data_IF_604043477381
#
_entry.id   IF_604043477381
#
_cell.length_a   1.000
_cell.length_b   1.000
_cell.length_c   1.000
_cell.angle_alpha   90.00
_cell.angle_beta   90.00
_cell.angle_gamma   90.00
#
_symmetry.space_group_name_H-M   'P 1'
#
loop_
_entity.id
_entity.type
_entity.pdbx_description
1 polymer ?
#
# COMPACT_ATOMS: atom_id res chain seq x y z
N UNK A 1 37.88 -9.78 33.05
CA UNK A 1 37.47 -8.76 31.68
C UNK A 1 36.05 -9.06 31.13
N UNK A 2 35.03 -8.60 32.04
CA UNK A 2 33.66 -8.83 32.12
C UNK A 2 33.60 -7.76 29.82
N UNK A 3 33.24 -8.67 29.08
CA UNK A 3 32.61 -8.16 27.74
C UNK A 3 31.90 -6.94 28.14
N UNK A 4 31.63 -5.64 27.90
CA UNK A 4 30.52 -4.68 28.24
C UNK A 4 29.82 -5.52 27.03
N UNK A 5 28.81 -5.72 26.95
CA UNK A 5 27.99 -6.77 26.07
C UNK A 5 27.56 -6.57 24.88
N UNK A 6 28.45 -7.23 23.93
CA UNK A 6 28.27 -6.76 22.64
C UNK A 6 26.27 -7.55 22.19
N UNK A 7 25.39 -6.73 21.55
CA UNK A 7 24.54 -7.19 21.02
C UNK A 7 24.41 -7.58 19.71
N UNK A 8 24.17 -9.08 19.35
CA UNK A 8 24.03 -8.98 18.13
C UNK A 8 22.44 -8.91 17.60
N UNK A 9 22.40 -8.53 16.23
CA UNK A 9 21.23 -7.62 15.55
C UNK A 9 21.04 -8.75 14.24
N UNK A 10 19.88 -8.76 13.34
CA UNK A 10 19.55 -9.88 12.52
C UNK A 10 19.90 -8.44 11.22
N UNK A 11 20.15 -8.24 10.12
CA UNK A 11 20.25 -7.91 8.99
C UNK A 11 19.69 -8.14 7.99
N UNK A 12 19.01 -7.48 7.41
CA UNK A 12 18.49 -7.38 6.46
C UNK A 12 17.95 -8.68 4.98
N UNK A 13 20.05 -8.59 4.66
CA UNK A 13 20.33 -9.23 3.85
C UNK A 13 22.09 -9.29 3.98
N UNK A 14 22.50 -10.65 3.87
CA UNK A 14 23.62 -10.86 4.05
C UNK A 14 24.99 -9.74 3.70
N UNK A 15 24.57 -9.30 2.26
CA UNK A 15 25.06 -8.65 2.02
C UNK A 15 25.56 -7.60 2.89
N UNK A 16 24.61 -6.94 3.76
CA UNK A 16 24.58 -5.90 4.39
C UNK A 16 25.29 -5.89 5.47
N UNK A 17 25.82 -7.17 5.85
CA UNK A 17 26.44 -7.76 7.33
C UNK A 17 27.54 -8.76 6.85
N UNK A 18 28.81 -8.39 6.45
CA UNK A 18 29.37 -8.64 5.54
C UNK A 18 30.46 -9.74 6.54
N UNK A 19 30.17 -10.08 7.93
CA UNK A 19 30.78 -10.44 9.30
C UNK A 19 31.98 -9.48 9.56
N UNK A 20 32.20 -10.10 10.49
CA UNK A 20 33.50 -9.08 11.43
C UNK A 20 33.99 -8.93 12.38
N UNK A 21 34.52 -7.51 12.85
CA UNK A 21 33.98 -7.07 14.39
C UNK A 21 32.63 -6.40 14.45
N UNK A 22 32.45 -6.26 15.81
CA UNK A 22 31.01 -5.48 16.20
C UNK A 22 31.27 -4.23 15.24
N UNK A 23 30.20 -3.89 14.95
CA UNK A 23 30.35 -2.54 14.11
C UNK A 23 30.71 -2.29 12.50
N UNK A 24 31.38 -3.55 12.33
CA UNK A 24 31.52 -3.71 10.64
C UNK A 24 30.52 -4.08 9.69
N UNK A 25 30.11 -2.95 8.98
CA UNK A 25 29.29 -2.51 7.90
C UNK A 25 29.83 -2.69 6.23
N UNK A 26 28.80 -3.42 5.51
CA UNK A 26 29.28 -3.37 4.10
C UNK A 26 29.28 -2.21 3.49
N UNK A 27 30.10 -1.23 2.59
CA UNK A 27 30.26 -0.37 2.39
C UNK A 27 30.34 0.98 3.13
N UNK A 28 29.26 1.64 2.87
CA UNK A 28 29.11 3.11 3.94
C UNK A 28 27.54 2.93 4.70
N UNK A 29 27.43 1.99 4.85
CA UNK A 29 26.09 1.42 5.67
C UNK A 29 26.56 1.26 7.04
N UNK A 30 26.00 2.43 7.77
CA UNK A 30 25.91 2.26 9.27
C UNK A 30 24.49 2.29 9.87
N UNK A 31 24.53 2.36 11.73
CA UNK A 31 23.68 1.71 12.45
C UNK A 31 23.34 0.34 12.98
N UNK A 32 22.41 0.31 13.49
CA UNK A 32 21.86 -0.70 14.16
C UNK A 32 21.66 -1.49 13.13
N UNK A 33 21.97 -2.79 12.49
CA UNK A 33 21.60 -3.96 11.43
C UNK A 33 22.29 -3.26 10.20
N UNK A 34 22.82 -2.64 10.36
CA UNK A 34 24.12 -2.06 9.14
C UNK A 34 22.54 -1.70 8.26
N UNK A 35 21.45 -1.18 8.70
CA UNK A 35 20.35 -0.24 7.28
C UNK A 35 20.20 0.89 6.84
N UNK A 36 20.94 1.59 7.59
CA UNK A 36 21.20 3.32 7.21
C UNK A 36 21.98 3.42 6.29
N UNK A 37 21.79 4.31 5.64
CA UNK A 37 22.92 5.31 4.68
C UNK A 37 23.20 6.31 4.83
N UNK A 38 24.32 6.71 4.19
CA UNK A 38 24.85 8.22 4.78
C UNK A 38 24.10 9.58 3.89
N UNK A 39 23.98 10.58 4.54
CA UNK A 39 22.77 11.41 3.66
C UNK A 39 23.47 11.69 2.49
N UNK A 40 22.38 11.85 1.38
CA UNK A 40 22.79 12.27 -0.05
C UNK A 40 23.17 9.94 -0.49
N UNK A 41 23.25 9.57 0.14
CA UNK A 41 23.26 8.06 -0.39
C UNK A 41 21.72 7.10 -0.06
N UNK A 42 21.99 6.59 -0.86
CA UNK A 42 20.38 5.07 -1.22
C UNK A 42 21.36 4.02 -1.23
N UNK A 43 20.29 2.97 -0.56
CA UNK A 43 20.92 1.40 -0.83
C UNK A 43 20.49 0.72 -2.30
N UNK A 44 21.21 0.04 -2.75
CA UNK A 44 21.39 -0.69 -3.97
C UNK A 44 21.20 -2.36 -4.20
N UNK A 45 20.71 -2.33 -2.99
CA UNK A 45 20.46 -4.43 -2.57
C UNK A 45 22.01 -4.76 -2.32
N UNK A 46 22.90 -4.18 -2.36
CA UNK A 46 23.87 -4.61 -1.81
C UNK A 46 25.23 -3.46 -0.96
N UNK A 47 25.30 -2.27 -1.24
CA UNK A 47 25.83 -1.17 -0.98
C UNK A 47 25.31 0.19 -0.81
N UNK A 48 25.75 0.81 0.04
CA UNK A 48 25.18 2.38 -0.18
C UNK A 48 25.84 3.20 -1.21
N UNK A 49 25.00 3.79 -1.92
CA UNK A 49 25.77 4.39 -3.38
C UNK A 49 25.19 5.88 -3.08
N UNK A 50 25.74 6.81 -4.06
CA UNK A 50 25.87 8.18 -3.98
C UNK A 50 24.52 8.74 -4.79
N UNK A 51 23.42 8.84 -4.48
CA UNK A 51 22.36 9.70 -5.06
C UNK A 51 22.09 9.69 -6.35
N UNK A 52 22.08 9.28 -7.47
CA UNK A 52 22.03 9.17 -9.00
C UNK A 52 20.64 10.65 -9.15
N UNK A 53 21.29 11.17 -10.00
CA UNK A 53 20.47 12.31 -10.70
C UNK A 53 19.25 11.93 -11.14
N UNK A 54 19.00 11.06 -11.91
CA UNK A 54 17.83 10.36 -12.55
C UNK A 54 16.81 9.28 -11.21
N UNK A 55 17.82 9.43 -10.21
CA UNK A 55 16.49 8.75 -8.97
C UNK A 55 15.81 10.40 -8.59
N UNK A 56 16.44 11.16 -8.56
CA UNK A 56 15.85 12.59 -8.28
C UNK A 56 14.87 12.66 -9.00
N UNK A 57 15.06 13.31 -10.24
CA UNK A 57 14.86 13.71 -11.52
C UNK A 57 13.19 12.12 -11.53
N UNK A 58 13.31 11.38 -11.34
CA UNK A 58 12.28 10.06 -11.54
C UNK A 58 10.99 10.49 -10.11
N UNK A 59 11.34 10.40 -8.95
CA UNK A 59 10.77 11.15 -8.06
C UNK A 59 9.76 12.48 -8.36
N UNK A 60 11.04 13.10 -8.78
CA UNK A 60 10.27 14.42 -9.49
C UNK A 60 8.65 13.84 -10.58
N UNK A 61 9.27 13.90 -11.27
CA UNK A 61 8.25 13.15 -12.41
C UNK A 61 7.33 12.58 -12.06
N UNK A 62 7.39 11.71 -11.20
CA UNK A 62 6.27 10.80 -10.49
C UNK A 62 5.53 11.45 -9.75
N UNK A 63 5.88 12.71 -8.62
CA UNK A 63 5.39 13.41 -7.73
C UNK A 63 4.51 14.38 -8.94
N UNK A 64 4.73 15.33 -9.78
CA UNK A 64 4.38 16.01 -11.12
C UNK A 64 3.31 15.01 -11.42
N UNK A 65 3.67 13.78 -12.52
CA UNK A 65 2.94 13.10 -12.99
C UNK A 65 1.45 12.84 -12.33
N UNK A 66 1.33 12.51 -10.79
CA UNK A 66 0.26 12.52 -9.62
C UNK A 66 -0.14 13.92 -9.63
N UNK A 67 0.27 14.86 -9.06
CA UNK A 67 -0.56 15.95 -9.57
C UNK A 67 -1.22 16.35 -10.65
N UNK A 68 -0.69 16.08 -11.74
CA UNK A 68 -1.41 16.33 -13.02
C UNK A 68 -2.69 15.34 -13.27
N UNK A 69 -2.08 13.83 -13.02
CA UNK A 69 -3.24 12.98 -13.23
C UNK A 69 -4.44 13.24 -12.66
N UNK A 70 -4.86 13.48 -11.05
CA UNK A 70 -5.91 13.54 -10.54
C UNK A 70 -6.72 14.82 -10.81
N UNK A 71 -5.98 16.03 -11.31
CA UNK A 71 -6.75 16.92 -11.80
C UNK A 71 -7.53 16.29 -13.14
N UNK A 72 -6.77 15.76 -13.87
CA UNK A 72 -6.81 15.17 -15.09
C UNK A 72 -8.21 13.78 -14.54
N UNK A 73 -7.92 13.28 -14.45
CA UNK A 73 -9.34 12.11 -13.54
C UNK A 73 -10.04 12.56 -13.22
N UNK A 74 -10.43 14.01 -12.61
CA UNK A 74 -11.23 14.58 -11.94
C UNK A 74 -12.25 15.19 -12.86
N UNK A 75 -11.15 15.79 -14.04
CA UNK A 75 -12.31 16.52 -14.95
C UNK A 75 -12.86 15.92 -16.00
N UNK A 76 -12.22 14.68 -16.41
CA UNK A 76 -12.52 13.35 -17.22
C UNK A 76 -13.95 12.64 -17.20
N UNK A 77 -14.01 12.69 -15.29
CA UNK A 77 -15.03 11.98 -14.68
C UNK A 77 -16.05 12.85 -15.17
N UNK A 78 -16.26 14.07 -15.20
CA UNK A 78 -16.86 15.28 -15.45
C UNK A 78 -17.61 15.64 -16.74
N UNK A 79 -16.93 15.25 -17.42
CA UNK A 79 -16.94 15.11 -19.33
C UNK A 79 -17.62 14.64 -19.89
N UNK A 80 -18.13 12.93 -19.04
CA UNK A 80 -18.43 11.87 -19.31
C UNK A 80 -19.77 11.92 -19.58
N UNK A 81 -20.34 11.98 -21.27
CA UNK A 81 -21.71 12.25 -21.65
C UNK A 81 -21.97 11.51 -22.73
N UNK A 82 -21.37 10.40 -23.57
CA UNK A 82 -21.35 10.09 -24.93
C UNK A 82 -21.01 8.05 -24.88
N UNK A 83 -22.22 8.26 -24.92
CA UNK A 83 -22.64 6.21 -24.52
C UNK A 83 -21.59 5.51 -24.95
N UNK A 84 -21.44 5.49 -26.35
CA UNK A 84 -20.82 4.15 -26.72
C UNK A 84 -18.95 4.20 -26.56
N UNK A 85 -18.32 5.26 -25.88
CA UNK A 85 -16.97 5.39 -25.46
C UNK A 85 -16.92 5.29 -24.12
N UNK A 86 -18.10 5.61 -23.62
CA UNK A 86 -18.26 5.09 -22.14
C UNK A 86 -18.10 3.60 -21.49
N UNK A 87 -18.66 2.96 -22.06
CA UNK A 87 -18.31 1.49 -21.63
C UNK A 87 -16.65 0.68 -21.64
N UNK A 88 -15.64 1.26 -23.04
CA UNK A 88 -14.78 1.12 -23.51
C UNK A 88 -14.06 1.79 -22.07
N UNK A 89 -13.62 2.77 -21.80
CA UNK A 89 -13.23 3.50 -20.97
C UNK A 89 -13.22 3.44 -20.04
N UNK A 90 -14.52 2.82 -19.25
CA UNK A 90 -14.94 2.78 -18.17
C UNK A 90 -14.04 1.15 -17.96
N UNK A 91 -14.16 0.29 -18.80
CA UNK A 91 -13.43 -0.99 -18.82
C UNK A 91 -12.24 -1.09 -18.88
N UNK A 92 -11.34 0.07 -19.08
CA UNK A 92 -10.30 0.57 -19.13
C UNK A 92 -9.39 0.63 -18.00
N UNK A 93 -10.18 1.94 -17.16
CA UNK A 93 -9.91 1.98 -16.29
C UNK A 93 -9.69 1.21 -15.23
N UNK A 94 -10.89 0.58 -15.08
CA UNK A 94 -11.21 -0.32 -14.31
C UNK A 94 -10.20 -1.69 -13.97
N UNK A 95 -9.96 -2.05 -15.58
CA UNK A 95 -8.87 -3.37 -15.47
C UNK A 95 -7.55 -2.44 -15.36
N UNK A 96 -7.18 -1.39 -14.99
CA UNK A 96 -6.15 -0.54 -14.60
C UNK A 96 -6.29 -0.71 -12.46
N UNK A 97 -7.35 -0.49 -12.27
CA UNK A 97 -7.28 -0.57 -10.68
C UNK A 97 -6.86 -1.38 -10.45
N UNK A 98 -7.83 -3.15 -11.24
CA UNK A 98 -7.70 -4.16 -10.69
C UNK A 98 -5.99 -4.64 -10.87
N UNK A 99 -5.85 -4.13 -12.22
CA UNK A 99 -3.71 -4.60 -12.05
C UNK A 99 -3.35 -3.52 -11.32
N UNK A 100 -3.62 -2.20 -10.45
CA UNK A 100 -2.85 -1.69 -9.41
C UNK A 100 -3.41 -2.68 -8.15
N UNK A 101 -4.23 -3.19 -8.09
CA UNK A 101 -4.74 -4.47 -6.92
C UNK A 101 -3.62 -5.17 -6.46
N UNK A 102 -3.95 -5.87 -8.00
CA UNK A 102 -2.72 -7.15 -7.79
C UNK A 102 -1.73 -6.63 -7.50
N UNK A 103 -0.56 -5.48 -8.58
CA UNK A 103 0.45 -5.03 -8.22
C UNK A 103 0.55 -4.29 -6.29
N UNK A 104 -0.16 -4.16 -5.54
CA UNK A 104 -0.02 -3.28 -4.33
C UNK A 104 -0.09 -5.28 -3.24
N UNK A 105 -0.85 -6.31 -4.06
CA UNK A 105 -1.12 -7.52 -2.93
C UNK A 105 0.29 -7.97 -3.39
N UNK A 106 1.08 -7.81 -4.73
CA UNK A 106 1.89 -8.42 -5.04
C UNK A 106 3.45 -7.74 -4.06
N UNK A 107 3.36 -6.39 -3.69
CA UNK A 107 4.21 -5.65 -3.13
C UNK A 107 4.24 -6.34 -1.79
N UNK A 108 3.02 -6.19 -1.17
CA UNK A 108 2.70 -6.84 0.00
C UNK A 108 3.41 -8.25 0.44
N UNK A 109 3.01 -8.93 -0.44
CA UNK A 109 3.49 -10.74 -0.30
C UNK A 109 4.91 -10.49 -0.37
N UNK A 110 5.82 -9.39 -1.32
CA UNK A 110 6.89 -9.45 -0.98
C UNK A 110 7.83 -8.79 0.59
N UNK A 111 6.84 -8.69 1.30
CA UNK A 111 7.11 -8.28 2.69
C UNK A 111 7.28 -9.27 3.84
N UNK A 112 6.35 -10.72 2.78
CA UNK A 112 6.73 -11.62 4.14
C UNK A 112 7.76 -11.57 4.65
N UNK A 113 8.11 -12.74 5.70
CA UNK A 113 9.84 -13.01 6.04
C UNK A 113 10.31 -14.57 5.77
N UNK A 114 9.79 -14.66 4.26
CA UNK A 114 10.14 -15.55 3.50
C UNK A 114 11.67 -15.43 2.40
N UNK A 115 12.36 -16.65 2.18
CA UNK A 115 14.03 -16.79 1.57
C UNK A 115 13.85 -16.78 0.13
N UNK A 116 13.21 -15.44 -0.63
CA UNK A 116 12.56 -15.42 -1.24
C UNK A 116 13.83 -15.67 -2.62
N UNK A 117 13.48 -16.44 -3.50
CA UNK A 117 15.00 -16.28 -4.91
C UNK A 117 15.15 -14.69 -4.82
N UNK A 118 16.16 -14.69 -5.72
CA UNK A 118 17.07 -13.26 -6.16
C UNK A 118 16.19 -12.45 -7.00
N UNK A 119 15.79 -13.63 -8.50
CA UNK A 119 14.83 -13.11 -9.11
C UNK A 119 14.03 -12.01 -8.74
N UNK A 120 12.66 -12.72 -7.36
CA UNK A 120 11.22 -12.39 -7.66
C UNK A 120 12.07 -11.35 -6.43
N UNK A 121 13.30 -10.99 -5.55
CA UNK A 121 13.74 -9.98 -4.50
C UNK A 121 13.67 -8.43 -5.39
N UNK A 122 14.35 -9.11 -6.70
CA UNK A 122 14.51 -7.53 -7.81
C UNK A 122 13.03 -7.25 -8.26
N UNK A 123 12.07 -8.02 -8.43
CA UNK A 123 10.52 -7.69 -8.51
C UNK A 123 9.99 -6.81 -7.72
N UNK A 124 10.05 -7.33 -6.40
CA UNK A 124 9.31 -6.90 -5.39
C UNK A 124 9.60 -5.53 -5.03
N UNK A 125 11.42 -5.52 -4.96
CA UNK A 125 11.63 -3.66 -4.56
C UNK A 125 11.59 -2.84 -5.82
N UNK A 126 11.27 -3.43 -7.34
CA UNK A 126 10.05 -2.61 -7.69
C UNK A 126 8.75 -2.12 -7.39
N UNK A 127 8.47 -3.35 -6.97
CA UNK A 127 6.48 -3.20 -6.59
C UNK A 127 6.50 -2.04 -5.40
N UNK A 128 7.28 -2.36 -4.47
CA UNK A 128 7.08 -1.51 -3.04
C UNK A 128 6.03 -0.21 -3.25
N UNK A 129 6.69 0.58 -4.65
CA UNK A 129 5.94 1.83 -4.44
C UNK A 129 4.81 1.75 -4.73
N UNK A 130 3.91 0.69 -5.22
CA UNK A 130 2.78 0.72 -5.45
C UNK A 130 1.84 0.43 -4.00
N UNK A 131 2.74 -0.48 -2.97
CA UNK A 131 2.17 -0.40 -1.30
C UNK A 131 2.73 0.92 -0.62
N UNK A 132 3.39 1.76 -1.30
CA UNK A 132 3.75 3.16 -0.13
C UNK A 132 5.13 2.97 -0.04
N UNK A 133 5.26 1.79 -0.11
CA UNK A 133 7.05 1.82 0.43
C UNK A 133 8.20 1.55 -0.28
N UNK A 134 9.08 2.57 -0.06
CA UNK A 134 10.07 3.29 -1.17
C UNK A 134 11.03 3.70 -0.69
N UNK A 135 11.61 3.10 0.19
CA UNK A 135 12.81 2.93 0.65
C UNK A 135 14.12 2.65 -0.12
N UNK A 136 13.74 1.43 -0.87
CA UNK A 136 14.67 0.76 -1.82
C UNK A 136 14.57 1.35 -3.01
N UNK A 137 13.68 2.18 -3.00
CA UNK A 137 13.70 3.18 -4.88
C UNK A 137 14.42 4.52 -4.37
N UNK A 138 15.40 4.19 -3.23
CA UNK A 138 16.01 6.13 -2.87
C UNK A 138 15.00 6.80 -2.59
N UNK A 139 13.99 6.29 -2.13
CA UNK A 139 12.76 7.95 -1.32
C UNK A 139 13.79 8.67 -0.37
N UNK A 140 14.40 7.80 0.28
CA UNK A 140 16.27 8.60 1.00
C UNK A 140 16.95 9.89 0.24
N UNK A 141 16.84 9.77 -0.75
CA UNK A 141 17.65 10.80 -1.67
C UNK A 141 16.68 12.12 -2.10
N UNK A 142 14.79 12.13 -1.88
CA UNK A 142 14.31 13.30 -1.67
C UNK A 142 13.83 13.64 -0.16
N UNK A 143 13.53 12.59 0.47
CA UNK A 143 12.83 12.74 2.27
C UNK A 143 14.43 12.44 3.46
N UNK A 144 15.20 12.55 3.14
CA UNK A 144 16.43 12.68 3.89
C UNK A 144 16.52 10.95 4.54
N UNK A 145 17.83 10.95 5.26
CA UNK A 145 18.64 9.22 5.05
C UNK A 145 17.73 8.87 6.59
N UNK A 146 17.08 9.55 7.07
CA UNK A 146 16.54 8.87 8.93
C UNK A 146 15.21 8.30 8.61
N UNK A 147 15.07 7.39 8.91
CA UNK A 147 14.07 6.29 8.75
C UNK A 147 12.46 7.37 9.40
N UNK A 148 12.05 7.60 9.96
CA UNK A 148 11.48 8.36 10.67
C UNK A 148 10.48 9.85 9.82
N UNK A 149 11.64 10.00 8.99
CA UNK A 149 11.24 11.01 8.37
C UNK A 149 10.49 10.64 6.66
N UNK A 150 11.48 9.14 6.31
CA UNK A 150 10.78 8.63 4.85
C UNK A 150 9.24 8.15 5.22
N UNK A 151 9.23 7.49 6.75
CA UNK A 151 7.89 7.21 7.03
C UNK A 151 7.00 8.61 7.51
N UNK A 152 7.55 9.93 7.42
CA UNK A 152 6.37 10.42 7.91
C UNK A 152 5.85 11.14 6.20
N UNK A 153 6.66 11.68 5.22
CA UNK A 153 6.67 11.69 3.94
C UNK A 153 5.48 10.60 3.50
N UNK A 154 5.87 9.06 3.40
CA UNK A 154 4.92 7.93 3.17
C UNK A 154 3.53 8.45 3.76
N UNK A 155 3.24 8.88 5.08
CA UNK A 155 2.47 8.73 6.07
C UNK A 155 1.15 10.13 5.15
N UNK A 156 1.80 11.21 4.84
CA UNK A 156 1.71 12.17 4.28
C UNK A 156 1.27 12.62 2.66
N UNK A 157 1.41 11.26 2.05
CA UNK A 157 0.62 11.42 0.95
C UNK A 157 -1.02 11.43 0.86
N UNK A 158 -1.27 10.84 1.54
CA UNK A 158 -2.61 10.38 1.57
C UNK A 158 -3.31 11.64 1.84
N UNK A 159 -3.19 12.95 3.17
CA UNK A 159 -3.73 13.95 3.46
C UNK A 159 -3.40 14.81 2.44
N UNK A 160 -1.94 15.10 2.24
CA UNK A 160 -1.46 16.31 1.17
C UNK A 160 -2.75 15.87 -0.42
N UNK A 161 -2.26 14.26 -0.73
CA UNK A 161 -3.34 14.23 -1.85
C UNK A 161 -5.18 14.87 -2.16
N UNK A 162 -5.29 14.33 -0.50
CA UNK A 162 -6.77 14.98 -0.57
C UNK A 162 -7.18 16.37 -0.71
N UNK A 163 -5.60 16.84 0.06
CA UNK A 163 -5.79 18.66 0.16
C UNK A 163 -5.62 19.07 -1.56
N UNK A 164 -4.65 18.69 -1.77
CA UNK A 164 -4.53 18.64 -3.79
C UNK A 164 -5.90 19.08 -4.31
N UNK A 165 -6.48 17.45 -4.03
CA UNK A 165 -7.89 17.32 -4.50
C UNK A 165 -8.57 18.82 -4.49
N UNK A 166 -8.90 19.11 -2.77
CA UNK A 166 -9.69 20.18 -2.84
C UNK A 166 -8.94 21.55 -3.46
N UNK A 167 -8.09 21.62 -3.43
CA UNK A 167 -7.25 23.22 -4.08
C UNK A 167 -7.80 23.00 -5.75
N UNK A 168 -7.54 21.98 -6.31
CA UNK A 168 -7.95 21.76 -7.70
C UNK A 168 -9.25 21.94 -7.77
N UNK A 169 -10.12 21.27 -6.98
CA UNK A 169 -11.78 21.35 -7.52
C UNK A 169 -11.97 23.22 -6.92
N UNK A 170 -11.23 23.85 -6.09
CA UNK A 170 -11.79 25.28 -5.23
C UNK A 170 -11.52 25.97 -7.02
N UNK A 171 -10.13 26.18 -7.39
CA UNK A 171 -9.91 26.54 -8.18
C UNK A 171 -10.47 26.17 -9.84
N UNK A 172 -10.88 24.84 -10.21
CA UNK A 172 -11.95 25.31 -11.13
C UNK A 172 -13.21 25.57 -10.85
N UNK A 173 -13.87 25.52 -9.82
CA UNK A 173 -14.84 25.95 -8.99
C UNK A 173 -15.08 27.79 -9.36
N UNK A 174 -13.96 28.48 -9.27
CA UNK A 174 -13.27 30.09 -9.52
C UNK A 174 -13.58 30.30 -11.08
N UNK A 175 -12.80 28.71 -11.77
CA UNK A 175 -12.55 29.16 -13.17
C UNK A 175 -13.59 28.81 -14.60
N UNK A 176 -14.57 28.08 -13.55
CA UNK A 176 -15.73 28.06 -14.31
C UNK A 176 -16.97 27.15 -13.88
N UNK A 177 -18.15 28.34 -13.77
CA UNK A 177 -18.94 28.17 -13.16
C UNK A 177 -20.42 27.02 -13.53
N UNK A 178 -19.88 25.70 -12.32
CA UNK A 178 -21.28 24.68 -13.04
C UNK A 178 -20.76 23.27 -12.30
N UNK A 179 -19.64 23.29 -10.78
CA UNK A 179 -19.16 22.14 -10.41
C UNK A 179 -20.04 21.87 -8.97
N UNK A 180 -20.38 20.85 -8.80
CA UNK A 180 -20.92 20.45 -7.37
C UNK A 180 -20.24 20.04 -6.48
N UNK A 181 -20.90 19.43 -5.35
CA UNK A 181 -20.03 19.49 -4.09
C UNK A 181 -20.02 17.63 -4.23
N UNK A 182 -20.69 17.11 -4.59
CA UNK A 182 -20.96 15.53 -5.08
C UNK A 182 -20.01 15.10 -6.11
N UNK A 183 -19.41 15.53 -6.88
CA UNK A 183 -18.19 15.29 -7.74
C UNK A 183 -17.28 15.22 -6.69
N UNK A 184 -16.48 16.38 -6.02
CA UNK A 184 -15.51 16.01 -5.37
C UNK A 184 -15.32 15.08 -4.37
N UNK A 185 -16.38 14.79 -3.37
CA UNK A 185 -16.61 13.82 -2.53
C UNK A 185 -16.44 12.55 -3.08
N UNK A 186 -17.45 12.42 -4.12
CA UNK A 186 -16.81 11.38 -5.32
C UNK A 186 -15.57 11.01 -5.44
N UNK A 187 -14.90 12.12 -5.99
CA UNK A 187 -13.69 11.69 -6.72
C UNK A 187 -12.01 11.68 -5.48
N UNK A 188 -12.65 12.24 -4.32
CA UNK A 188 -12.16 11.87 -3.24
C UNK A 188 -12.57 10.61 -2.29
N UNK A 189 -13.67 9.69 -2.69
CA UNK A 189 -13.82 8.56 -2.45
C UNK A 189 -12.74 7.64 -3.20
N UNK A 190 -13.00 7.76 -4.02
CA UNK A 190 -12.20 7.31 -5.40
C UNK A 190 -10.83 7.01 -4.97
N UNK A 191 -10.01 8.69 -4.65
CA UNK A 191 -8.85 8.54 -4.39
C UNK A 191 -8.50 7.76 -2.94
N UNK A 192 -9.28 8.00 -1.91
CA UNK A 192 -9.13 6.53 -1.16
C UNK A 192 -9.19 4.81 -1.49
N UNK A 193 -10.43 5.06 -1.95
CA UNK A 193 -10.45 3.29 -2.69
C UNK A 193 -9.14 3.00 -2.85
N UNK A 194 -8.40 3.66 -4.04
CA UNK A 194 -7.45 3.14 -4.52
C UNK A 194 -6.49 3.20 -4.01
N UNK A 195 -5.97 4.17 -3.00
CA UNK A 195 -4.94 3.75 -1.85
C UNK A 195 -5.14 3.18 -0.89
N UNK A 196 -6.75 2.06 -0.69
CA UNK A 196 -7.07 2.05 0.56
C UNK A 196 -5.93 0.87 1.16
N UNK A 197 -5.80 -0.08 0.12
CA UNK A 197 -5.00 -1.21 0.75
C UNK A 197 -3.15 -0.95 1.05
N UNK A 198 -2.55 0.33 0.06
CA UNK A 198 -1.26 0.53 0.27
C UNK A 198 -1.63 1.10 1.92
N UNK A 199 -2.45 2.00 2.24
CA UNK A 199 -2.24 3.05 3.60
C UNK A 199 -2.30 2.45 4.48
N UNK A 200 -3.28 1.04 4.08
CA UNK A 200 -3.74 0.26 5.14
C UNK A 200 -2.23 -0.28 5.47
N UNK A 201 -1.78 -0.88 4.85
CA UNK A 201 -0.48 -1.63 5.08
C UNK A 201 0.52 -0.32 5.90
N UNK A 202 0.08 0.78 5.41
CA UNK A 202 1.77 1.74 5.57
C UNK A 202 1.64 1.87 6.91
N UNK A 203 -0.15 1.87 7.46
CA UNK A 203 -0.79 2.17 9.00
C UNK A 203 -0.28 0.98 9.67
N UNK A 204 0.01 -0.11 9.45
CA UNK A 204 0.63 -1.23 10.08
C UNK A 204 2.17 -1.68 10.68
N UNK A 205 2.54 -1.09 9.58
CA UNK A 205 4.31 -0.99 9.43
C UNK A 205 4.54 -1.16 10.99
N UNK A 206 4.42 -0.11 11.60
CA UNK A 206 5.03 0.28 13.04
C UNK A 206 4.89 -0.90 13.86
N UNK A 207 3.62 -1.67 13.98
CA UNK A 207 3.39 -2.77 14.98
C UNK A 207 4.39 -3.76 14.23
N UNK A 208 4.60 -3.87 13.14
CA UNK A 208 5.50 -5.61 12.68
C UNK A 208 7.33 -5.67 13.70
N UNK A 209 6.91 -5.96 14.50
CA UNK A 209 8.25 -6.03 15.17
C UNK A 209 8.93 -7.24 14.93
N UNK A 210 10.27 -7.91 14.80
CA UNK A 210 10.64 -8.89 14.94
C UNK A 210 11.49 -8.83 16.12
N UNK A 211 12.17 -10.14 16.14
CA UNK A 211 12.89 -10.91 17.65
C UNK A 211 14.20 -10.97 16.34
N UNK A 212 15.32 -10.25 17.80
CA UNK A 212 16.62 -10.63 17.50
C UNK A 212 17.36 -11.84 18.20
N UNK A 213 18.82 -12.52 18.23
CA UNK A 213 19.05 -13.46 19.11
C UNK A 213 18.85 -12.61 20.81
N UNK A 214 19.59 -11.46 20.51
CA UNK A 214 19.77 -10.76 21.65
C UNK A 214 18.54 -10.41 22.64
N UNK A 215 16.99 -11.04 21.87
CA UNK A 215 16.29 -10.38 22.83
C UNK A 215 15.53 -9.12 22.39
N UNK A 216 15.90 -7.72 21.83
CA UNK A 216 15.41 -6.70 21.35
C UNK A 216 15.04 -7.64 20.03
N UNK A 217 13.78 -6.41 19.81
CA UNK A 217 13.01 -6.18 19.19
C UNK A 217 13.07 -4.95 17.84
N UNK A 218 12.98 -5.27 16.61
CA UNK A 218 13.07 -4.09 15.58
C UNK A 218 11.98 -4.23 14.52
N UNK A 219 11.61 -3.06 14.27
CA UNK A 219 10.50 -3.23 13.14
C UNK A 219 11.07 -3.69 11.61
N UNK A 220 10.09 -4.50 11.11
CA UNK A 220 10.77 -5.14 9.88
C UNK A 220 10.85 -4.88 8.94
N UNK A 221 10.63 -3.41 8.62
CA UNK A 221 10.30 -2.60 6.99
C UNK A 221 11.44 -1.26 7.93
N UNK A 222 12.18 -1.01 8.59
CA UNK A 222 12.50 -0.05 9.41
C UNK A 222 13.69 -0.94 10.68
N UNK A 223 14.33 -1.30 9.87
CA UNK A 223 15.45 -2.44 10.88
C UNK A 223 16.45 -1.20 11.75
N UNK A 224 16.53 -0.43 11.60
CA UNK A 224 17.21 0.36 12.66
C UNK A 224 16.52 1.09 13.40
N UNK A 225 15.21 1.35 13.23
CA UNK A 225 14.25 1.63 14.25
C UNK A 225 14.21 0.42 15.47
N UNK A 226 14.65 0.60 16.81
CA UNK A 226 14.07 -0.48 17.67
C UNK A 226 12.43 -0.26 18.33
N UNK A 227 12.18 -1.70 18.72
CA UNK A 227 10.61 -1.42 19.16
C UNK A 227 10.70 -0.57 20.57
N UNK A 228 9.82 -0.12 20.90
CA UNK A 228 9.51 0.53 22.40
C UNK A 228 10.69 1.87 22.30
N UNK A 229 11.47 2.15 21.51
CA UNK A 229 11.95 2.92 21.38
C UNK A 229 11.34 4.78 21.03
N UNK A 230 11.33 5.94 21.30
CA UNK A 230 11.32 7.30 21.01
C UNK A 230 10.93 7.38 19.52
N UNK A 231 11.37 7.20 18.59
CA UNK A 231 10.95 7.18 17.05
C UNK A 231 10.16 5.98 16.99
N UNK A 232 10.08 4.87 17.43
CA UNK A 232 9.25 4.14 17.13
C UNK A 232 8.04 4.26 18.06
N UNK A 233 7.50 5.00 19.06
CA UNK A 233 6.87 5.58 19.38
C UNK A 233 5.74 6.63 18.77
N UNK A 234 6.62 7.78 18.00
CA UNK A 234 6.54 8.60 16.73
C UNK A 234 5.91 7.79 15.61
N UNK A 235 6.22 6.75 15.20
CA UNK A 235 5.63 5.62 14.06
C UNK A 235 4.57 5.14 14.73
N UNK A 236 4.05 4.69 15.55
CA UNK A 236 2.87 4.30 16.16
C UNK A 236 1.63 5.22 16.49
N UNK A 237 1.95 6.44 16.57
CA UNK A 237 1.20 7.78 16.94
C UNK A 237 0.70 7.91 15.47
N UNK A 238 1.60 7.79 14.45
CA UNK A 238 1.49 8.08 13.21
C UNK A 238 0.27 7.40 12.43
N UNK A 239 1.27 5.82 12.61
CA UNK A 239 0.40 4.79 12.20
C UNK A 239 -1.00 4.57 12.40
N UNK A 240 -1.05 4.78 13.92
CA UNK A 240 -2.76 4.59 14.30
C UNK A 240 -3.43 5.47 14.26
N UNK A 241 -2.96 7.22 13.91
CA UNK A 241 -4.19 8.17 13.35
C UNK A 241 -4.41 8.00 12.02
N UNK A 242 -2.97 7.03 10.86
CA UNK A 242 -3.46 6.98 9.81
C UNK A 242 -5.05 5.73 9.71
N UNK A 243 -4.60 4.80 10.45
CA UNK A 243 -5.50 3.35 10.96
C UNK A 243 -6.55 3.69 11.42
N UNK A 244 -6.43 4.67 12.01
CA UNK A 244 -8.27 5.22 12.60
C UNK A 244 -9.01 5.95 11.44
N UNK A 245 -8.48 6.49 10.37
CA UNK A 245 -9.05 7.65 9.31
C UNK A 245 -9.66 6.27 8.64
N UNK A 246 -9.26 5.56 8.28
CA UNK A 246 -8.99 4.20 7.85
C UNK A 246 -10.09 3.48 7.81
N UNK A 247 -10.29 3.24 9.18
CA UNK A 247 -11.20 2.65 9.86
C UNK A 247 -12.58 3.40 9.83
N UNK A 248 -12.49 4.96 10.43
CA UNK A 248 -13.79 5.59 9.81
C UNK A 248 -14.66 5.56 8.63
N UNK A 249 -13.22 6.00 7.70
CA UNK A 249 -13.65 5.95 6.26
C UNK A 249 -14.43 4.13 5.64
N UNK A 250 -14.04 3.29 6.22
CA UNK A 250 -14.38 1.75 6.11
C UNK A 250 -15.98 1.91 6.69
N UNK A 251 -16.17 2.52 7.83
CA UNK A 251 -17.31 2.69 8.55
C UNK A 251 -18.35 3.47 8.02
N UNK A 252 -17.94 4.63 7.36
CA UNK A 252 -18.50 5.36 6.33
C UNK A 252 -19.34 4.93 4.91
N UNK A 253 -18.40 3.95 4.51
CA UNK A 253 -19.13 3.24 3.13
C UNK A 253 -19.65 1.91 3.52
N UNK A 254 -19.83 1.37 4.64
CA UNK A 254 -20.61 0.40 4.97
C UNK A 254 -22.15 1.02 5.81
N UNK A 255 -22.06 2.11 5.74
CA UNK A 255 -23.07 3.15 6.08
C UNK A 255 -23.84 3.42 5.02
N UNK A 256 -23.19 4.23 4.00
CA UNK A 256 -23.64 4.69 3.03
C UNK A 256 -23.95 3.59 1.91
N UNK A 257 -23.74 2.75 2.01
CA UNK A 257 -23.90 0.97 1.49
C UNK A 257 -25.26 0.30 1.99
N UNK A 258 -25.40 0.94 3.17
CA UNK A 258 -26.99 0.36 4.24
C UNK A 258 -28.28 1.11 4.07
N UNK A 259 -27.84 2.81 3.81
CA UNK A 259 -28.41 3.25 3.62
C UNK A 259 -29.00 3.78 1.85
N UNK A 260 -28.08 3.31 1.15
CA UNK A 260 -28.47 3.40 -0.21
C UNK A 260 -29.60 3.00 -0.85
N UNK A 261 -30.40 1.54 -0.84
CA UNK A 261 -31.43 1.73 -0.73
C UNK A 261 -32.68 2.41 -0.96
N UNK A 262 -32.59 2.95 0.47
CA UNK A 262 -33.31 4.14 1.16
C UNK A 262 -33.47 5.35 0.18
N UNK A 263 -32.45 5.87 0.23
CA UNK A 263 -32.23 7.29 -0.28
C UNK A 263 -32.29 6.58 -2.03
N UNK A 264 -32.22 5.70 -2.67
CA UNK A 264 -32.65 4.99 -3.94
C UNK A 264 -34.00 5.81 -4.47
N UNK A 265 -35.17 5.65 -3.54
CA UNK A 265 -36.38 5.98 -3.50
C UNK A 265 -37.01 7.10 -3.08
N UNK A 266 -35.81 8.48 -2.80
CA UNK A 266 -36.00 9.96 -2.73
C UNK A 266 -36.37 10.56 -3.83
N UNK A 267 -36.96 11.60 -3.70
CA UNK A 267 -36.44 12.17 -4.95
C UNK A 267 -35.55 12.90 -5.01
N UNK A 268 -34.73 13.33 -3.71
CA UNK A 268 -33.31 13.53 -3.87
C UNK A 268 -32.01 12.72 -4.18
N UNK A 269 -32.45 11.11 -4.71
CA UNK A 269 -31.69 10.14 -5.00
C UNK A 269 -29.95 10.35 -5.83
N UNK A 270 -30.24 11.39 -6.69
CA UNK A 270 -29.49 11.84 -7.85
C UNK A 270 -28.07 12.65 -6.68
N UNK A 271 -28.47 13.09 -5.87
CA UNK A 271 -26.85 13.66 -5.09
C UNK A 271 -26.16 12.42 -4.60
N UNK A 272 -27.37 11.70 -3.45
CA UNK A 272 -26.35 10.58 -2.91
C UNK A 272 -26.03 9.41 -3.44
N UNK A 273 -26.81 9.10 -4.66
CA UNK A 273 -26.06 8.36 -5.91
C UNK A 273 -24.86 8.59 -6.23
N UNK A 274 -24.74 10.22 -6.88
CA UNK A 274 -23.60 10.44 -7.05
C UNK A 274 -22.48 10.51 -6.14
N UNK A 275 -22.76 11.35 -5.09
CA UNK A 275 -21.30 11.19 -4.22
C UNK A 275 -20.67 9.61 -3.56
N UNK A 276 -21.55 8.67 -4.07
CA UNK A 276 -21.30 7.34 -3.53
C UNK A 276 -20.78 6.19 -4.90
N UNK A 277 -20.91 7.00 -6.10
CA UNK A 277 -20.29 6.36 -7.13
C UNK A 277 -19.37 5.38 -7.09
N UNK A 278 -18.20 6.18 -6.25
CA UNK A 278 -17.24 5.81 -6.25
C UNK A 278 -16.80 4.42 -5.68
N UNK A 279 -17.83 3.85 -4.73
CA UNK A 279 -18.05 2.42 -4.24
C UNK A 279 -18.69 1.41 -5.27
N UNK A 280 -19.93 2.37 -5.99
CA UNK A 280 -21.18 1.43 -6.68
C UNK A 280 -21.06 1.06 -7.98
N UNK A 281 -20.09 2.11 -8.79
CA UNK A 281 -20.33 2.65 -10.02
C UNK A 281 -19.67 0.86 -11.08
N UNK A 282 -19.01 0.52 -10.62
CA UNK A 282 -18.16 -0.58 -11.17
C UNK A 282 -19.53 -1.78 -11.51
N UNK A 283 -20.19 -1.89 -9.97
CA UNK A 283 -20.76 -3.50 -9.94
C UNK A 283 -22.26 -3.09 -10.34
N UNK A 284 -22.67 -4.57 -10.45
CA UNK A 284 -24.12 -4.61 -11.05
C UNK A 284 -25.29 -4.21 -9.87
N UNK A 285 -25.83 -4.07 -9.92
CA UNK A 285 -27.21 -3.30 -9.09
C UNK A 285 -27.51 -4.92 -8.25
N UNK A 286 -27.25 -5.74 -8.61
CA UNK A 286 -27.46 -7.31 -7.60
C UNK A 286 -26.11 -7.07 -6.46
N UNK A 287 -25.25 -7.05 -6.53
CA UNK A 287 -23.95 -7.12 -6.31
C UNK A 287 -23.53 -5.63 -6.47
N UNK A 288 -24.22 -4.83 -5.23
CA UNK A 288 -23.67 -3.61 -5.20
C UNK A 288 -22.76 -3.53 -3.66
N UNK A 289 -22.54 -4.30 -3.16
CA UNK A 289 -22.50 -4.25 -1.55
C UNK A 289 -21.08 -5.13 -1.82
N UNK A 290 -20.37 -4.94 -3.15
CA UNK A 290 -18.56 -5.97 -3.27
C UNK A 290 -17.88 -5.09 -3.01
N UNK A 291 -18.28 -3.72 -3.16
CA UNK A 291 -17.11 -2.93 -2.87
C UNK A 291 -16.60 -2.93 -1.03
N UNK A 292 -17.72 -3.04 -0.27
CA UNK A 292 -17.08 -4.01 0.58
C UNK A 292 -15.60 -4.84 1.21
N UNK A 293 -16.18 -6.13 1.24
CA UNK A 293 -14.82 -7.24 0.48
C UNK A 293 -13.85 -6.62 0.03
N UNK A 294 -14.23 -5.76 -1.20
CA UNK A 294 -12.62 -5.80 -2.11
C UNK A 294 -11.84 -4.54 -1.21
N UNK A 295 -12.53 -3.79 -0.41
CA UNK A 295 -12.12 -2.76 0.20
C UNK A 295 -11.06 -3.38 1.44
N UNK A 296 -12.01 -4.79 2.20
CA UNK A 296 -11.23 -5.31 3.35
C UNK A 296 -9.91 -6.27 3.32
N UNK A 297 -10.40 -7.07 2.11
CA UNK A 297 -9.31 -7.57 1.44
C UNK A 297 -7.70 -7.28 2.00
N UNK A 298 -7.42 -5.53 1.46
CA UNK A 298 -6.14 -5.01 1.67
C UNK A 298 -5.71 -5.14 3.07
N UNK A 299 -6.12 -4.88 3.83
CA UNK A 299 -6.06 -5.10 5.49
C UNK A 299 -5.78 -6.58 5.87
N UNK A 300 -6.87 -6.81 5.41
CA UNK A 300 -6.54 -8.89 5.83
C UNK A 300 -5.36 -9.57 5.42
N UNK A 301 -4.84 -9.03 4.50
CA UNK A 301 -3.38 -9.17 3.70
C UNK A 301 -2.51 -9.00 4.64
N UNK A 302 -2.57 -8.27 5.15
CA UNK A 302 -1.15 -7.34 6.05
C UNK A 302 -1.76 -7.68 7.46
N UNK A 303 -2.52 -7.79 7.75
CA UNK A 303 -2.56 -8.64 9.39
C UNK A 303 -1.55 -9.66 9.52
N UNK A 304 -1.58 -10.58 9.46
CA UNK A 304 -0.45 -11.85 9.29
C UNK A 304 0.87 -10.96 9.50
N UNK A 305 1.50 -9.96 8.41
CA UNK A 305 2.75 -9.52 8.63
C UNK A 305 2.68 -9.18 10.34
N UNK A 306 1.91 -8.51 10.46
CA UNK A 306 1.60 -8.07 12.26
C UNK A 306 1.55 -8.89 12.86
N UNK A 307 0.45 -9.92 12.81
CA UNK A 307 0.43 -10.82 13.82
C UNK A 307 1.63 -11.72 14.31
N UNK A 308 2.13 -12.27 12.90
CA UNK A 308 3.05 -13.77 12.97
C UNK A 308 3.98 -13.19 12.37
N UNK A 309 4.76 -12.08 12.64
CA UNK A 309 6.38 -11.78 12.09
C UNK A 309 6.80 -12.89 12.15
N UNK A 310 7.28 -13.79 13.14
CA UNK A 310 8.26 -14.40 13.08
C UNK A 310 8.23 -16.07 12.82
N UNK A 311 7.08 -15.84 12.47
CA UNK A 311 6.35 -17.42 11.68
C UNK A 311 5.72 -17.36 10.49
N UNK A 312 6.54 -17.26 9.31
CA UNK A 312 6.32 -17.12 7.95
C UNK A 312 5.50 -17.70 7.42
N UNK A 313 5.52 -19.34 7.82
CA UNK A 313 4.88 -20.40 7.46
C UNK A 313 2.92 -20.35 7.81
N UNK A 314 2.94 -18.93 9.16
CA UNK A 314 1.68 -18.78 9.28
C UNK A 314 1.34 -17.42 8.26
N UNK A 315 2.06 -16.51 8.13
CA UNK A 315 1.97 -15.37 7.01
C UNK A 315 1.17 -16.29 5.65
N UNK A 316 1.99 -17.18 5.59
CA UNK A 316 1.63 -17.81 3.84
C UNK A 316 0.00 -18.53 3.94
N UNK A 317 -0.02 -19.03 5.37
CA UNK A 317 -1.64 -19.90 5.36
C UNK A 317 -2.80 -18.85 5.16
N UNK A 318 -2.22 -17.82 6.35
CA UNK A 318 -3.25 -16.64 6.43
C UNK A 318 -3.41 -15.74 5.47
N UNK A 319 -2.68 -15.66 4.45
CA UNK A 319 -2.61 -14.70 3.05
C UNK A 319 -3.34 -15.75 2.18
N UNK A 320 -3.32 -16.82 1.75
CA UNK A 320 -3.48 -17.65 0.85
C UNK A 320 -5.28 -17.59 1.12
N UNK A 321 -5.35 -18.14 2.63
CA UNK A 321 -7.11 -17.90 3.25
C UNK A 321 -7.56 -16.97 2.36
N UNK A 322 -6.87 -15.65 2.87
CA UNK A 322 -7.61 -14.94 2.61
C UNK A 322 -8.10 -14.45 1.10
N UNK A 323 -7.31 -14.64 0.47
CA UNK A 323 -6.70 -14.70 -1.32
C UNK A 323 -8.04 -15.92 -1.46
N UNK A 324 -7.87 -16.92 -0.88
CA UNK A 324 -9.45 -18.31 -1.45
C UNK A 324 -10.23 -17.81 -1.10
N UNK A 325 -10.72 -17.10 0.41
CA UNK A 325 -11.98 -16.69 0.69
C UNK A 325 -12.77 -15.40 -0.36
N UNK A 326 -11.66 -14.38 -1.26
CA UNK A 326 -12.04 -13.78 -1.98
C UNK A 326 -12.52 -13.80 -3.30
N UNK A 327 -11.68 -14.86 -3.87
CA UNK A 327 -11.98 -15.36 -4.81
C UNK A 327 -13.11 -16.41 -5.15
N UNK A 328 -13.16 -17.16 -3.92
CA UNK A 328 -14.99 -17.63 -3.90
C UNK A 328 -16.23 -16.48 -3.76
N UNK A 329 -15.87 -15.71 -2.70
CA UNK A 329 -16.97 -14.69 -2.75
C UNK A 329 -16.91 -13.93 -4.22
N UNK A 330 -15.81 -13.54 -5.13
CA UNK A 330 -16.35 -13.20 -6.24
C UNK A 330 -16.70 -13.75 -7.48
N UNK A 331 -16.47 -15.41 -7.23
CA UNK A 331 -16.87 -16.34 -8.08
C UNK A 331 -18.12 -16.73 -8.22
N UNK A 332 -18.73 -16.43 -6.43
CA UNK A 332 -20.07 -16.55 -6.72
C UNK A 332 -21.09 -15.29 -6.58
N UNK A 333 -20.43 -14.26 -6.62
CA UNK A 333 -21.05 -12.92 -6.86
C UNK A 333 -21.06 -12.39 -8.22
N UNK A 334 -20.02 -12.48 -8.58
CA UNK A 334 -20.01 -12.28 -10.11
C UNK A 334 -20.36 -10.57 -10.33
N UNK A 335 -19.49 -9.76 -9.49
CA UNK A 335 -20.05 -8.29 -9.03
C UNK A 335 -19.38 -7.47 -10.09
N UNK A 336 -18.79 -7.62 -11.04
CA UNK A 336 -18.56 -6.16 -12.11
C UNK A 336 -19.57 -6.38 -13.43
N UNK A 337 -20.14 -5.02 -13.53
CA UNK A 337 -20.65 -4.85 -14.27
C UNK A 337 -20.69 -5.52 -15.92
N UNK A 338 -19.34 -5.68 -16.45
CA UNK A 338 -18.76 -6.20 -17.33
C UNK A 338 -17.72 -7.64 -17.28
N UNK A 339 -18.53 -8.73 -17.61
CA UNK A 339 -18.10 -9.61 -17.15
C UNK A 339 -16.61 -10.44 -17.19
N UNK A 340 -15.95 -9.79 -18.34
CA UNK A 340 -14.90 -10.33 -18.36
C UNK A 340 -13.47 -9.09 -17.19
N UNK A 341 -13.97 -8.88 -16.48
CA UNK A 341 -13.32 -8.18 -15.72
C UNK A 341 -13.45 -8.75 -14.15
N UNK A 342 -14.33 -9.63 -13.76
CA UNK A 342 -14.85 -10.63 -12.93
C UNK A 342 -13.75 -12.06 -13.28
N UNK A 343 -13.52 -12.46 -14.28
CA UNK A 343 -12.39 -13.38 -14.80
C UNK A 343 -11.06 -13.08 -14.53
N UNK A 344 -10.70 -11.56 -15.27
CA UNK A 344 -9.23 -11.08 -14.92
C UNK A 344 -9.03 -10.93 -13.59
N UNK A 345 -9.97 -10.56 -12.65
CA UNK A 345 -9.56 -10.43 -11.45
C UNK A 345 -9.75 -11.86 -10.52
N UNK A 346 -10.04 -12.53 -11.21
CA UNK A 346 -10.34 -14.02 -10.60
C UNK A 346 -9.12 -14.50 -11.16
N UNK A 347 -8.79 -14.45 -12.03
CA UNK A 347 -7.34 -15.15 -12.65
C UNK A 347 -5.86 -14.41 -12.11
N UNK A 348 -6.39 -13.53 -11.60
CA UNK A 348 -4.94 -12.17 -11.15
C UNK A 348 -4.73 -13.12 -9.96
N UNK A 349 -6.38 -12.92 -9.21
CA UNK A 349 -5.73 -13.51 -7.89
C UNK A 349 -5.50 -15.32 -7.55
N UNK A 350 -5.70 -16.05 -8.84
CA UNK A 350 -5.72 -17.49 -8.89
C UNK A 350 -4.20 -17.33 -8.83
N UNK A 351 -3.04 -16.72 -9.94
CA UNK A 351 -1.98 -16.42 -9.42
C UNK A 351 -1.00 -16.02 -8.60
N UNK A 352 -1.68 -14.87 -7.95
CA UNK A 352 -1.18 -14.51 -6.44
C UNK A 352 -1.32 -15.76 -5.36
N UNK A 353 -2.24 -16.85 -5.55
CA UNK A 353 -2.63 -17.81 -4.59
C UNK A 353 -1.38 -18.53 -4.80
N UNK A 354 -1.09 -18.91 -6.26
CA UNK A 354 -0.24 -20.09 -6.53
C UNK A 354 1.26 -19.77 -6.50
N UNK A 355 2.06 -18.40 -6.59
CA UNK A 355 2.63 -17.66 -5.95
C UNK A 355 3.28 -17.51 -4.69
N UNK A 356 2.11 -17.12 -3.86
CA UNK A 356 2.55 -17.53 -1.92
C UNK A 356 2.18 -18.88 -2.06
N UNK A 357 1.39 -19.92 -2.16
CA UNK A 357 1.91 -21.13 -2.29
C UNK A 357 2.76 -21.86 -2.43
N UNK A 358 3.72 -21.13 -3.50
CA UNK A 358 4.85 -21.23 -4.04
C UNK A 358 6.22 -21.14 -3.38
N UNK A 359 5.98 -19.81 -2.74
CA UNK A 359 6.82 -18.97 -1.72
C UNK A 359 6.84 -20.05 -0.31
N UNK A 360 6.11 -21.22 -0.05
CA UNK A 360 5.79 -21.83 1.28
C UNK A 360 7.27 -23.18 1.07
N UNK A 361 7.50 -23.36 -0.45
CA UNK A 361 9.23 -23.89 -0.42
C UNK A 361 10.58 -23.39 0.13
N UNK A 362 10.22 -21.55 0.42
CA UNK A 362 11.12 -21.12 0.52
C UNK A 362 11.12 -20.82 2.03
N UNK A 363 11.13 -21.45 2.67
CA UNK A 363 10.22 -21.26 4.19
C UNK A 363 11.82 -21.44 5.06
N UNK A 364 12.12 -20.52 6.04
CA UNK A 364 13.45 -20.81 6.82
C UNK A 364 13.44 -22.00 7.43
N UNK A 365 14.71 -23.07 7.92
CA UNK A 365 14.73 -24.04 8.49
C UNK A 365 14.01 -23.58 9.96
N UNK A 366 12.79 -24.12 10.19
CA UNK A 366 12.70 -24.03 11.95
C UNK A 366 13.77 -24.17 12.83
N UNK A 367 14.32 -23.45 12.96
CA UNK A 367 15.20 -23.54 13.90
C UNK A 367 14.42 -23.95 15.66
N UNK A 368 14.33 -25.50 15.83
CA UNK A 368 14.14 -25.90 17.13
C UNK A 368 14.52 -25.59 18.42
#
# INVERSE_FOLDING_TARGET
>A
LEEEGLDVYKCDNSAACPGGRPGNCAGASKGISCFECADGQQWNGEECRPCQGWVRLGWIVAIVGVCACLPFAHRAKMEYTSQTREILVFTFLTILEIGGNVLQTLAITGQMTLEWPQLLVSMFSLLQVFAFEAADLGLSCVSGSRPLQQFGFQVAVLPCGLLWLLLVHFLFRMLSRGRKLTDLMASMGQMVVVCFQAVSNLSMVPFMCFRHPTGRHSNLQMLSILCGSDDHAAMMIMGTCLGALLCAFWAICVWILWRLPSWSMTENYQHHVAASEFLIDKFRLDSWWFGLPLLLRGPLLSLPLLLFTNNPATQVVMMSLTLIAYVVLLSLAWPFKVPILNAVDAACTWALILLILGGSLHLPAMDE
#
